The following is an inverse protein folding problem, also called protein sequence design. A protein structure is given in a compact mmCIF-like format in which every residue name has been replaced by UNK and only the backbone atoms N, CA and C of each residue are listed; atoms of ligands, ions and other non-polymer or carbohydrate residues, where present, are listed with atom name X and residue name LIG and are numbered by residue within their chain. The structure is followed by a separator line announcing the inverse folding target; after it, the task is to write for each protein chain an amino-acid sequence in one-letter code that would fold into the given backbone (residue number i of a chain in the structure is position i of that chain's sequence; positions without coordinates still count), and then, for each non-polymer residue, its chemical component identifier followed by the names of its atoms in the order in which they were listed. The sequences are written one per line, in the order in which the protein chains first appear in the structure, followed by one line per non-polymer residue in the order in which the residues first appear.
data_IF_983332189427
#
_entry.id   IF_983332189427
#
_cell.length_a   1.000
_cell.length_b   1.000
_cell.length_c   1.000
_cell.angle_alpha   90.00
_cell.angle_beta   90.00
_cell.angle_gamma   90.00
#
_symmetry.space_group_name_H-M   'P 1'
#
loop_
_entity.id
_entity.type
_entity.pdbx_description
1 polymer ?
#
# COMPACT_ATOMS: atom_id res chain seq x y z
N UNK A 1 5.15 6.72 19.07
CA UNK A 1 5.27 5.22 18.84
C UNK A 1 5.96 4.75 17.40
N UNK A 2 5.53 6.20 16.84
CA UNK A 2 5.34 6.20 15.31
C UNK A 2 6.99 5.71 14.37
N UNK A 3 7.79 4.77 15.48
CA UNK A 3 9.31 4.61 14.49
C UNK A 3 8.73 3.20 14.34
N UNK A 4 8.26 2.22 15.12
CA UNK A 4 8.39 1.04 15.17
C UNK A 4 7.39 0.28 13.96
N UNK A 5 6.07 0.96 14.10
CA UNK A 5 4.82 0.53 12.49
C UNK A 5 5.58 1.15 11.40
N UNK A 6 6.34 1.89 11.45
CA UNK A 6 6.85 2.21 9.70
C UNK A 6 7.72 0.96 9.26
N UNK A 7 8.48 0.78 10.51
CA UNK A 7 9.39 -0.92 10.28
C UNK A 7 8.45 -2.27 9.74
N UNK A 8 7.55 -2.39 10.53
CA UNK A 8 6.66 -3.45 10.13
C UNK A 8 5.85 -3.21 8.67
N UNK A 9 5.35 -2.03 8.41
CA UNK A 9 5.15 -1.37 7.12
C UNK A 9 5.70 -1.87 5.91
N UNK A 10 7.28 -1.99 5.76
CA UNK A 10 8.71 -1.77 5.10
C UNK A 10 8.51 -3.10 5.16
N UNK A 11 8.70 -4.02 6.67
CA UNK A 11 8.60 -5.06 5.92
C UNK A 11 7.58 -6.32 5.90
N UNK A 12 6.33 -5.78 5.61
CA UNK A 12 5.58 -6.21 5.07
C UNK A 12 5.48 -5.93 3.58
N UNK A 13 5.16 -4.72 3.19
CA UNK A 13 6.25 -4.13 1.53
C UNK A 13 7.43 -5.28 1.27
N UNK A 14 8.04 -5.85 1.70
CA UNK A 14 9.28 -7.26 1.46
C UNK A 14 8.60 -8.27 1.07
N UNK A 15 7.93 -8.64 2.00
CA UNK A 15 7.42 -9.81 1.78
C UNK A 15 6.17 -9.94 0.35
N UNK A 16 5.07 -8.98 0.61
CA UNK A 16 4.63 -8.56 -0.74
C UNK A 16 5.69 -8.65 -2.12
N UNK A 17 6.40 -8.24 -2.21
CA UNK A 17 7.35 -7.73 -3.10
C UNK A 17 8.06 -9.59 -3.69
N UNK A 18 8.81 -10.05 -2.56
CA UNK A 18 9.08 -11.32 -2.60
C UNK A 18 8.03 -12.26 -3.20
N UNK A 19 6.86 -12.39 -2.42
CA UNK A 19 5.36 -13.24 -3.02
C UNK A 19 5.14 -12.51 -4.66
N UNK A 20 5.28 -11.23 -5.00
CA UNK A 20 4.95 -11.03 -6.14
C UNK A 20 5.98 -11.65 -7.19
N UNK A 21 7.81 -11.49 -6.69
CA UNK A 21 8.92 -11.90 -7.48
C UNK A 21 8.25 -13.73 -8.03
N UNK A 22 7.87 -14.47 -7.05
CA UNK A 22 8.20 -15.68 -6.83
C UNK A 22 6.63 -16.11 -7.95
N UNK A 23 5.75 -15.61 -7.66
CA UNK A 23 4.43 -15.44 -8.94
C UNK A 23 4.71 -14.87 -10.37
N UNK A 24 5.35 -14.42 -10.62
CA UNK A 24 6.00 -13.63 -11.51
C UNK A 24 7.48 -14.92 -12.17
N UNK A 25 7.48 -15.54 -11.43
CA UNK A 25 8.63 -16.57 -11.76
C UNK A 25 7.85 -17.96 -12.21
N UNK A 26 6.86 -18.49 -11.54
CA UNK A 26 5.60 -19.44 -11.55
C UNK A 26 5.14 -19.22 -13.25
N UNK A 27 4.97 -18.39 -13.34
CA UNK A 27 4.00 -17.78 -14.34
C UNK A 27 5.25 -17.91 -16.05
N UNK A 28 6.56 -17.74 -15.58
CA UNK A 28 7.12 -17.81 -16.43
C UNK A 28 8.08 -19.20 -16.68
N UNK A 29 7.64 -19.78 -16.07
CA UNK A 29 7.86 -21.34 -15.68
C UNK A 29 6.62 -21.98 -15.65
N UNK A 30 5.66 -21.41 -16.41
CA UNK A 30 4.36 -22.37 -17.00
C UNK A 30 3.92 -22.93 -15.93
N UNK A 31 4.35 -23.09 -14.74
CA UNK A 31 3.91 -23.79 -13.41
C UNK A 31 2.62 -22.99 -12.77
N UNK A 32 2.27 -21.66 -13.54
CA UNK A 32 1.03 -20.85 -12.57
C UNK A 32 0.12 -20.95 -13.88
N UNK A 33 -1.07 -20.83 -13.61
CA UNK A 33 -2.49 -20.49 -14.75
C UNK A 33 -2.05 -19.03 -14.52
N UNK A 34 -1.94 -18.53 -15.71
CA UNK A 34 -1.63 -16.81 -16.37
C UNK A 34 -2.73 -16.21 -15.90
N UNK A 35 -4.05 -16.23 -16.03
CA UNK A 35 -5.14 -16.04 -15.74
C UNK A 35 -5.48 -15.61 -14.27
N UNK A 36 -5.34 -16.55 -13.24
CA UNK A 36 -5.29 -16.60 -11.99
C UNK A 36 -4.02 -15.90 -11.24
N UNK A 37 -2.92 -16.41 -12.16
CA UNK A 37 -1.59 -15.41 -11.64
C UNK A 37 -2.15 -14.10 -11.78
N UNK A 38 -2.63 -13.60 -12.88
CA UNK A 38 -2.39 -11.71 -13.33
C UNK A 38 -3.66 -11.59 -12.39
N UNK A 39 -4.81 -12.34 -11.47
CA UNK A 39 -5.30 -11.46 -10.55
C UNK A 39 -4.74 -11.40 -9.01
N UNK A 40 -3.63 -12.42 -8.64
CA UNK A 40 -2.76 -12.58 -7.59
C UNK A 40 -1.95 -10.76 -7.89
N UNK A 41 -1.47 -10.87 -8.69
CA UNK A 41 -0.70 -9.98 -9.20
C UNK A 41 -0.95 -8.57 -9.33
N UNK A 42 -2.23 -8.39 -9.55
CA UNK A 42 -3.00 -7.49 -9.22
C UNK A 42 -3.57 -7.20 -7.65
N UNK A 43 -3.70 -7.85 -6.92
CA UNK A 43 -3.89 -8.06 -5.71
C UNK A 43 -2.74 -7.59 -4.63
N UNK A 44 -1.43 -8.24 -4.65
CA UNK A 44 -0.12 -7.87 -4.48
C UNK A 44 -0.10 -6.60 -4.35
N UNK A 45 -0.27 -6.09 -5.73
CA UNK A 45 0.12 -4.61 -6.82
C UNK A 45 -1.13 -3.60 -5.38
N UNK A 46 -2.13 -4.03 -5.18
CA UNK A 46 -2.66 -3.24 -4.78
C UNK A 46 -2.90 -3.04 -2.94
N UNK A 47 -2.19 -4.46 -2.57
CA UNK A 47 -1.41 -4.33 -1.19
C UNK A 47 -0.23 -3.31 -0.74
N UNK A 48 0.68 -3.37 -2.05
CA UNK A 48 1.85 -2.65 -1.89
C UNK A 48 1.44 -0.97 -1.81
N UNK A 49 0.29 -0.48 -2.82
CA UNK A 49 0.18 0.63 -2.59
C UNK A 49 -0.56 1.33 -1.48
N UNK A 50 -1.55 0.52 -1.01
CA UNK A 50 -1.57 0.83 0.57
C UNK A 50 -0.68 0.58 1.42
N UNK A 51 -0.04 0.18 1.43
CA UNK A 51 1.40 0.21 2.44
C UNK A 51 2.33 1.42 2.14
N UNK A 52 2.32 1.53 0.78
CA UNK A 52 3.30 2.64 0.56
C UNK A 52 2.62 4.27 1.35
N UNK A 53 0.68 4.45 0.91
CA UNK A 53 0.01 5.27 0.81
C UNK A 53 0.14 5.72 2.10
N UNK A 54 -0.08 4.22 2.99
CA UNK A 54 0.03 4.49 5.03
C UNK A 54 1.33 5.02 5.20
N UNK A 55 2.58 4.66 4.49
CA UNK A 55 4.14 5.36 5.14
C UNK A 55 4.10 6.61 4.82
N UNK A 56 3.41 7.12 3.16
CA UNK A 56 3.35 8.58 2.73
C UNK A 56 2.85 9.53 3.60
N UNK A 57 1.42 9.08 4.52
CA UNK A 57 0.46 9.43 4.99
C UNK A 57 1.54 9.69 6.35
N UNK A 58 2.28 8.74 6.94
CA UNK A 58 3.17 8.70 8.33
C UNK A 58 3.79 9.88 8.25
N UNK A 59 5.00 9.64 6.94
CA UNK A 59 5.58 10.77 6.75
C UNK A 59 5.65 12.00 6.24
N UNK A 60 4.13 12.34 6.27
CA UNK A 60 3.41 13.72 5.76
C UNK A 60 3.81 13.93 7.02
N UNK A 61 2.87 13.12 8.12
CA UNK A 61 2.59 13.71 9.59
C UNK A 61 3.62 13.99 10.58
N UNK A 62 4.98 13.31 9.72
CA UNK A 62 6.16 13.55 10.99
C UNK A 62 6.70 14.62 10.26
N UNK A 63 7.25 15.24 9.11
CA UNK A 63 7.65 16.28 8.42
C UNK A 63 6.88 17.75 8.33
N UNK A 64 5.78 17.17 8.63
CA UNK A 64 4.78 18.47 9.10
C UNK A 64 4.94 19.65 10.41
N UNK A 65 5.64 18.64 11.19
CA UNK A 65 5.84 19.08 12.72
C UNK A 65 4.17 19.46 13.34
N UNK A 66 3.00 18.87 12.35
CA UNK A 66 2.06 19.20 13.65
C UNK A 66 1.70 18.72 14.75
N UNK A 67 1.72 19.37 15.76
CA UNK A 67 1.28 18.84 16.95
C UNK A 67 0.09 18.05 17.09
N UNK A 68 -0.24 16.43 17.49
CA UNK A 68 -0.78 15.54 17.28
C UNK A 68 -2.06 15.67 17.83
N UNK A 69 -2.33 16.91 18.99
CA UNK A 69 -3.74 17.71 19.19
C UNK A 69 -4.51 18.19 18.10
N UNK A 70 -4.06 19.05 16.76
CA UNK A 70 -4.79 19.96 16.19
C UNK A 70 -5.05 19.37 14.68
N UNK A 71 -5.11 17.93 14.59
CA UNK A 71 -5.33 17.48 13.09
C UNK A 71 -6.75 17.49 12.96
N UNK A 72 -7.86 18.78 13.19
CA UNK A 72 -8.88 19.25 13.05
C UNK A 72 -9.37 18.20 11.39
N UNK A 73 -10.28 17.34 11.35
CA UNK A 73 -11.06 16.75 10.10
C UNK A 73 -11.40 17.84 9.23
N UNK A 74 -10.87 18.63 8.34
CA UNK A 74 -10.82 19.24 7.52
C UNK A 74 -12.30 18.83 6.73
N UNK A 75 -13.41 19.45 6.86
CA UNK A 75 -14.89 18.88 6.76
C UNK A 75 -14.71 18.62 4.83
N UNK A 76 -15.33 17.91 4.48
CA UNK A 76 -15.69 17.13 3.10
C UNK A 76 -15.90 18.65 2.32
N UNK A 77 -14.95 19.50 1.46
CA UNK A 77 -15.35 20.19 0.56
C UNK A 77 -15.05 19.13 -0.95
N UNK A 78 -15.96 18.76 -1.68
CA UNK A 78 -16.02 18.78 -3.12
C UNK A 78 -14.65 17.47 -3.79
N UNK A 79 -15.44 16.68 -3.01
CA UNK A 79 -14.47 15.64 -4.79
C UNK A 79 -15.99 15.32 -5.63
N UNK A 80 -16.69 16.11 -6.37
CA UNK A 80 -17.78 15.90 -7.10
C UNK A 80 -17.39 14.21 -7.46
N UNK A 81 -18.39 13.92 -7.72
CA UNK A 81 -19.46 13.36 -8.70
C UNK A 81 -18.54 11.38 -9.38
N UNK A 82 -19.31 10.68 -8.59
CA UNK A 82 -19.10 9.08 -9.42
C UNK A 82 -20.25 8.31 -8.46
N UNK A 83 -21.15 8.62 -9.19
CA UNK A 83 -22.88 7.87 -8.75
C UNK A 83 -22.88 7.36 -10.34
N UNK A 84 -22.75 5.83 -10.62
CA UNK A 84 -23.51 5.63 -11.52
C UNK A 84 -22.54 4.39 -12.26
#
# INVERSE_FOLDING_TARGET
MTGQENADILGSIGELVDAEKLLRARIADGTADEAAARAELAALEVKLDQCWDLLRQRRARTEFGEDPGTARVRPAAEVEGYES
#
